data_IF_235143148577
#
_entry.id   IF_235143148577
#
_cell.length_a   1.000
_cell.length_b   1.000
_cell.length_c   1.000
_cell.angle_alpha   90.00
_cell.angle_beta   90.00
_cell.angle_gamma   90.00
#
_symmetry.space_group_name_H-M   'P 1'
#
loop_
_entity.id
_entity.type
_entity.pdbx_description
1 polymer ?
#
# COMPACT_ATOMS: atom_id res chain seq x y z
N UNK A 1 -24.58 -48.06 -2.23
CA UNK A 1 -24.62 -46.65 -1.74
C UNK A 1 -24.03 -47.05 -0.29
N UNK A 2 -22.93 -46.32 -0.02
CA UNK A 2 -22.29 -46.40 1.31
C UNK A 2 -21.86 -44.89 1.34
N UNK A 3 -23.03 -44.28 2.16
CA UNK A 3 -23.27 -43.44 2.91
C UNK A 3 -22.06 -43.73 3.45
N UNK A 4 -20.41 -42.70 4.18
CA UNK A 4 -19.57 -42.72 4.66
C UNK A 4 -19.35 -41.05 5.03
N UNK A 5 -20.31 -40.69 6.31
CA UNK A 5 -20.03 -39.48 7.01
C UNK A 5 -19.38 -39.82 8.05
N UNK A 6 -17.52 -39.11 7.29
CA UNK A 6 -16.85 -38.64 7.89
C UNK A 6 -17.20 -37.82 9.43
N UNK A 7 -17.63 -38.27 10.16
CA UNK A 7 -17.52 -37.68 11.63
C UNK A 7 -16.06 -37.09 12.04
N UNK A 8 -15.70 -35.88 10.94
CA UNK A 8 -14.98 -35.25 11.24
C UNK A 8 -14.69 -34.16 12.75
N UNK A 9 -14.47 -35.47 13.61
CA UNK A 9 -14.67 -34.41 15.08
C UNK A 9 -13.61 -33.78 15.20
N UNK A 10 -14.31 -31.68 15.53
CA UNK A 10 -13.50 -30.84 15.46
C UNK A 10 -12.50 -31.37 16.42
N UNK A 11 -11.12 -31.18 16.19
CA UNK A 11 -10.12 -31.31 17.16
C UNK A 11 -9.85 -30.28 17.84
N UNK A 12 -10.34 -30.67 19.26
CA UNK A 12 -10.32 -29.37 20.43
C UNK A 12 -8.86 -29.63 20.63
N UNK A 13 -8.16 -27.95 19.93
CA UNK A 13 -7.22 -27.49 20.10
C UNK A 13 -6.36 -27.64 22.36
N UNK A 14 -5.39 -27.87 22.66
CA UNK A 14 -5.34 -27.84 23.73
C UNK A 14 -4.89 -26.44 23.77
N UNK A 15 -5.14 -25.86 25.19
CA UNK A 15 -4.86 -24.46 25.43
C UNK A 15 -3.06 -23.71 24.46
N UNK A 16 -2.49 -24.62 25.02
CA UNK A 16 -1.13 -24.61 24.98
C UNK A 16 -1.01 -24.66 23.15
N UNK A 17 -1.43 -25.24 22.81
CA UNK A 17 -1.54 -25.02 21.25
C UNK A 17 -2.22 -24.02 20.58
N UNK A 18 -3.49 -23.50 21.31
CA UNK A 18 -3.88 -21.97 21.31
C UNK A 18 -3.01 -20.96 21.20
N UNK A 19 -2.43 -21.00 22.64
CA UNK A 19 -1.26 -20.43 23.03
C UNK A 19 -0.53 -20.12 21.49
N UNK A 20 0.46 -20.79 21.40
CA UNK A 20 1.34 -21.11 20.17
C UNK A 20 0.65 -20.70 18.69
N UNK A 21 -0.47 -20.85 18.47
CA UNK A 21 -0.89 -20.57 17.44
C UNK A 21 -0.79 -18.86 17.66
N UNK A 22 -1.72 -18.24 18.87
CA UNK A 22 -1.87 -17.19 18.89
C UNK A 22 -0.14 -16.12 18.22
N UNK A 23 0.65 -16.99 19.08
CA UNK A 23 1.98 -16.55 19.35
C UNK A 23 2.71 -16.76 17.62
N UNK A 24 2.35 -17.11 16.74
CA UNK A 24 2.83 -17.72 15.49
C UNK A 24 2.04 -16.62 14.60
N UNK A 25 1.36 -15.96 15.04
CA UNK A 25 0.49 -15.20 14.36
C UNK A 25 0.27 -13.73 14.07
N UNK A 26 1.05 -13.80 15.70
CA UNK A 26 1.45 -12.77 15.86
C UNK A 26 2.66 -10.95 14.38
N UNK A 27 3.22 -12.02 13.91
CA UNK A 27 3.82 -11.41 12.85
C UNK A 27 2.96 -10.73 12.15
N UNK A 28 1.94 -12.18 11.20
CA UNK A 28 0.78 -11.68 10.45
C UNK A 28 -0.20 -10.52 10.57
N UNK A 29 -0.92 -10.41 12.43
CA UNK A 29 -1.25 -9.45 12.81
C UNK A 29 -0.56 -8.06 12.54
N UNK A 30 0.56 -8.23 12.85
CA UNK A 30 1.50 -6.84 12.98
C UNK A 30 1.38 -6.37 11.23
N UNK A 31 1.66 -7.39 10.55
CA UNK A 31 1.59 -6.74 9.02
C UNK A 31 0.38 -6.39 8.85
N UNK A 32 -0.82 -6.59 8.93
CA UNK A 32 -1.76 -6.52 8.61
C UNK A 32 -2.02 -4.80 9.26
N UNK A 33 -1.37 -4.62 10.50
CA UNK A 33 -1.83 -3.38 10.95
C UNK A 33 -0.58 -2.26 10.13
N UNK A 34 0.08 -2.57 9.95
CA UNK A 34 1.13 -1.85 9.06
C UNK A 34 0.51 -1.47 7.72
N UNK A 35 -0.33 -2.44 7.19
CA UNK A 35 -0.73 -2.68 5.84
C UNK A 35 -1.75 -1.25 6.46
N UNK A 36 -2.67 -1.43 7.21
CA UNK A 36 -3.78 -0.19 7.58
C UNK A 36 -3.67 0.66 7.87
N UNK A 37 -2.10 1.05 8.68
CA UNK A 37 -1.27 2.43 8.69
C UNK A 37 -0.90 2.85 7.33
N UNK A 38 -0.67 2.25 6.13
CA UNK A 38 0.15 2.99 4.78
C UNK A 38 -1.69 3.02 4.43
N UNK A 39 -2.53 1.96 4.46
CA UNK A 39 -3.24 2.35 4.07
C UNK A 39 -4.22 3.97 4.37
N UNK A 40 -4.00 4.26 5.83
CA UNK A 40 -4.80 5.52 6.49
C UNK A 40 -3.77 6.73 6.05
N UNK A 41 -2.41 6.42 5.79
CA UNK A 41 -1.75 7.81 5.71
C UNK A 41 -1.67 8.05 4.13
N UNK A 42 -2.15 6.93 3.35
CA UNK A 42 -2.31 7.49 1.61
C UNK A 42 -3.54 8.27 1.79
N UNK A 43 -4.62 7.81 2.92
CA UNK A 43 -6.24 8.18 2.57
C UNK A 43 -5.88 9.70 3.47
N UNK A 44 -4.83 10.20 4.64
CA UNK A 44 -4.77 11.53 4.88
C UNK A 44 -3.36 12.31 4.12
N UNK A 45 -3.06 12.29 2.95
CA UNK A 45 -2.46 12.39 2.09
C UNK A 45 -0.64 12.40 3.04
N UNK A 46 -0.57 11.89 3.91
CA UNK A 46 0.11 11.77 4.86
C UNK A 46 1.75 10.82 4.14
N UNK A 47 2.30 10.99 3.30
CA UNK A 47 3.35 10.18 2.85
C UNK A 47 4.26 10.10 3.35
N UNK A 48 5.09 10.62 4.68
CA UNK A 48 5.86 10.57 5.69
C UNK A 48 5.71 9.50 6.50
N UNK A 49 4.77 9.26 6.77
CA UNK A 49 3.70 8.48 7.83
C UNK A 49 4.01 7.05 6.65
N UNK A 50 3.08 7.06 5.53
CA UNK A 50 3.37 6.14 4.78
C UNK A 50 4.45 5.74 4.25
N UNK A 51 5.91 6.39 4.32
CA UNK A 51 6.56 5.35 4.12
C UNK A 51 7.45 4.92 5.35
N UNK A 52 7.13 5.79 6.20
CA UNK A 52 8.23 5.15 7.50
C UNK A 52 7.51 3.66 7.87
N UNK A 53 5.67 3.50 7.48
CA UNK A 53 4.85 2.30 8.04
C UNK A 53 5.93 1.27 7.01
N UNK A 54 5.82 1.91 5.78
CA UNK A 54 6.38 1.08 4.70
C UNK A 54 7.56 0.61 5.08
N UNK A 55 8.91 0.93 5.65
CA UNK A 55 10.01 0.24 6.19
C UNK A 55 9.96 -0.62 6.84
N UNK A 56 9.01 -0.83 7.66
CA UNK A 56 8.68 -2.26 8.51
C UNK A 56 8.57 -3.14 7.86
N UNK A 57 7.63 -2.94 6.96
CA UNK A 57 7.04 -4.57 5.80
C UNK A 57 8.54 -5.24 5.81
N UNK A 58 9.58 -4.77 5.41
CA UNK A 58 10.53 -6.15 4.91
C UNK A 58 10.92 -6.91 6.23
N UNK A 59 11.23 -5.83 7.72
CA UNK A 59 11.30 -6.78 8.93
C UNK A 59 10.26 -7.80 9.04
N UNK A 60 8.84 -6.94 9.31
CA UNK A 60 8.12 -8.13 9.64
C UNK A 60 7.57 -9.15 8.86
N UNK A 61 7.72 -9.23 7.75
CA UNK A 61 8.05 -10.16 6.58
C UNK A 61 8.57 -10.99 6.96
N UNK A 62 9.91 -11.09 6.72
CA UNK A 62 10.77 -12.00 7.85
C UNK A 62 10.48 -12.62 8.83
N UNK A 63 9.54 -11.63 10.12
CA UNK A 63 9.95 -12.44 10.97
C UNK A 63 8.84 -13.24 10.57
N UNK A 64 7.58 -13.59 9.64
CA UNK A 64 6.38 -13.87 9.40
C UNK A 64 7.30 -15.30 8.77
N UNK A 65 8.12 -15.23 7.83
CA UNK A 65 8.79 -16.53 7.26
C UNK A 65 9.40 -17.42 7.82
N UNK A 66 9.78 -16.89 8.78
CA UNK A 66 10.36 -17.54 10.60
C UNK A 66 9.63 -18.53 10.98
N UNK A 67 7.95 -17.64 11.30
CA UNK A 67 6.90 -18.20 12.16
C UNK A 67 6.04 -19.20 11.58
N UNK A 68 6.05 -19.06 9.97
CA UNK A 68 5.48 -19.99 9.37
C UNK A 68 5.39 -21.41 9.53
N UNK A 69 6.94 -21.83 10.02
CA UNK A 69 6.85 -23.23 10.48
C UNK A 69 6.31 -23.90 12.03
N UNK A 70 5.74 -22.47 12.53
CA UNK A 70 5.56 -22.92 14.20
C UNK A 70 4.16 -23.06 13.93
N UNK A 71 3.56 -22.49 12.84
CA UNK A 71 1.70 -22.41 13.09
C UNK A 71 1.61 -24.37 12.53
N UNK A 72 0.19 -24.59 13.33
CA UNK A 72 -0.38 -25.97 13.10
C UNK A 72 -0.77 -25.78 11.68
N UNK A 73 -0.89 -27.10 10.97
CA UNK A 73 -1.93 -27.49 9.85
C UNK A 73 -2.80 -27.11 9.75
N UNK A 74 -3.29 -26.43 8.90
CA UNK A 74 -5.09 -26.25 9.57
C UNK A 74 -5.50 -24.65 9.92
N UNK A 75 -4.35 -23.70 10.21
CA UNK A 75 -4.68 -22.22 10.89
C UNK A 75 -5.36 -21.83 9.58
N UNK A 76 -6.72 -21.92 9.44
CA UNK A 76 -7.68 -20.80 8.50
C UNK A 76 -7.26 -19.05 8.48
N UNK A 77 -7.44 -18.97 9.56
CA UNK A 77 -7.36 -17.94 10.61
C UNK A 77 -6.24 -16.81 9.72
N UNK A 78 -4.62 -17.78 9.85
CA UNK A 78 -3.41 -17.28 9.11
C UNK A 78 -3.79 -16.82 8.05
N UNK A 79 -4.59 -17.89 6.61
CA UNK A 79 -4.46 -17.46 5.73
C UNK A 79 -5.78 -16.23 4.95
N UNK A 80 -6.94 -16.26 6.60
CA UNK A 80 -7.20 -15.23 6.07
C UNK A 80 -6.78 -13.38 6.19
N UNK A 81 -5.96 -13.99 7.08
CA UNK A 81 -5.03 -12.17 7.69
C UNK A 81 -4.35 -12.43 6.60
N UNK A 82 -3.25 -13.22 5.90
CA UNK A 82 -2.47 -13.19 5.14
C UNK A 82 -3.24 -12.71 3.62
N UNK A 83 -4.46 -12.74 3.16
CA UNK A 83 -5.30 -12.44 2.05
C UNK A 83 -5.28 -10.95 2.43
N UNK A 84 -6.42 -10.97 3.59
CA UNK A 84 -6.76 -9.59 3.74
C UNK A 84 -5.54 -8.68 3.99
N UNK A 85 -4.74 -8.72 4.58
CA UNK A 85 -3.55 -7.99 4.53
C UNK A 85 -2.52 -7.62 2.96
N UNK A 86 -2.87 -8.72 2.24
CA UNK A 86 -2.46 -8.54 0.65
C UNK A 86 -3.26 -7.87 -0.24
N UNK A 87 -4.84 -8.27 0.16
CA UNK A 87 -5.44 -7.13 0.09
C UNK A 87 -5.35 -5.74 0.21
N UNK A 88 -4.91 -5.32 1.23
CA UNK A 88 -4.97 -4.15 1.69
C UNK A 88 -3.65 -3.03 0.62
N UNK A 89 -2.54 -4.19 0.80
CA UNK A 89 -1.24 -3.43 0.38
C UNK A 89 -1.49 -3.42 -1.47
N UNK A 90 -1.91 -4.26 -2.03
CA UNK A 90 -2.96 -3.85 -3.12
C UNK A 90 -3.55 -3.05 -3.75
N UNK A 91 -4.13 -2.44 -3.03
CA UNK A 91 -5.00 -1.53 -2.81
C UNK A 91 -4.46 -0.08 -2.57
N UNK A 92 -3.52 -0.31 -2.08
CA UNK A 92 -2.30 1.11 -1.36
C UNK A 92 -1.17 1.34 -2.82
N UNK A 93 -0.57 -0.01 -3.30
CA UNK A 93 -0.07 0.15 -4.45
C UNK A 93 -0.77 0.67 -5.59
N UNK A 94 -1.80 0.65 -5.55
CA UNK A 94 -2.51 1.02 -6.71
C UNK A 94 -2.88 2.51 -6.57
N UNK A 95 -3.57 2.89 -5.50
CA UNK A 95 -3.40 4.24 -5.64
C UNK A 95 -2.13 4.92 -5.37
N UNK A 96 -0.79 4.72 -5.20
CA UNK A 96 0.28 5.47 -5.18
C UNK A 96 0.44 5.76 -6.83
N UNK A 97 -0.19 4.53 -7.42
CA UNK A 97 0.66 4.36 -9.16
C UNK A 97 -0.26 5.62 -9.25
N UNK A 98 -1.73 5.60 -8.76
CA UNK A 98 -2.51 6.68 -9.67
C UNK A 98 -2.33 7.81 -9.83
N UNK A 99 -1.98 8.22 -8.42
CA UNK A 99 -1.11 9.36 -7.79
C UNK A 99 0.24 10.09 -8.33
N UNK A 100 0.81 9.01 -8.47
CA UNK A 100 2.36 8.85 -9.42
C UNK A 100 2.27 9.69 -10.66
N UNK A 101 1.42 8.86 -11.84
CA UNK A 101 1.18 8.76 -12.87
C UNK A 101 0.05 10.47 -13.08
N UNK A 102 -0.64 10.79 -11.98
CA UNK A 102 -1.54 12.25 -12.26
C UNK A 102 -0.27 13.60 -11.71
N UNK A 103 0.55 13.33 -10.91
CA UNK A 103 1.37 14.28 -10.20
C UNK A 103 2.44 14.20 -12.07
N UNK A 104 2.85 13.39 -12.51
CA UNK A 104 3.77 12.81 -13.74
C UNK A 104 3.11 13.75 -14.79
N UNK A 105 1.63 13.71 -14.86
CA UNK A 105 1.32 14.86 -16.15
C UNK A 105 0.71 15.87 -15.65
N UNK A 106 0.86 16.21 -14.43
CA UNK A 106 0.92 17.42 -13.97
C UNK A 106 2.25 18.36 -14.12
N UNK A 107 3.17 17.99 -13.67
CA UNK A 107 4.57 18.45 -14.23
C UNK A 107 4.82 18.46 -15.06
N UNK A 108 4.16 17.64 -16.75
CA UNK A 108 4.43 17.33 -17.96
C UNK A 108 3.02 19.08 -18.14
N UNK A 109 2.14 18.95 -17.77
CA UNK A 109 1.93 20.21 -18.05
C UNK A 109 2.11 21.35 -17.55
N UNK A 110 2.80 21.64 -16.47
CA UNK A 110 3.40 23.06 -16.15
C UNK A 110 4.72 22.91 -16.56
N UNK A 111 5.58 22.07 -17.10
CA UNK A 111 6.72 22.01 -18.02
C UNK A 111 6.18 22.95 -19.44
N UNK A 112 4.80 22.17 -20.01
CA UNK A 112 4.66 22.96 -21.24
C UNK A 112 4.27 23.82 -21.40
N UNK A 113 3.76 24.86 -20.36
CA UNK A 113 3.01 26.08 -20.01
C UNK A 113 4.13 26.98 -19.68
N UNK A 114 5.05 26.80 -18.74
CA UNK A 114 6.29 27.41 -18.77
C UNK A 114 7.28 27.77 -19.83
N UNK A 115 7.08 26.89 -21.02
CA UNK A 115 7.90 27.13 -22.32
C UNK A 115 7.35 27.84 -22.91
N UNK A 116 6.10 27.85 -23.28
CA UNK A 116 4.89 28.88 -24.00
C UNK A 116 5.03 30.12 -23.71
N UNK A 117 5.13 30.57 -22.06
CA UNK A 117 5.43 31.41 -21.70
C UNK A 117 6.47 32.13 -21.66
N UNK A 118 7.51 31.68 -21.67
CA UNK A 118 8.90 31.85 -22.07
C UNK A 118 9.12 32.05 -23.07
N UNK A 119 8.27 31.27 -24.37
CA UNK A 119 8.45 31.47 -25.93
C UNK A 119 7.64 32.67 -26.29
N UNK A 120 7.08 33.52 -25.74
CA UNK A 120 6.13 34.29 -25.64
C UNK A 120 6.99 35.49 -26.17
N UNK A 121 7.16 36.53 -27.45
CA UNK A 121 7.89 36.89 -27.98
C UNK A 121 7.57 38.52 -27.65
N UNK A 122 8.33 39.40 -26.95
CA UNK A 122 8.39 40.38 -26.13
C UNK A 122 7.72 41.17 -27.42
N UNK A 123 6.64 41.80 -27.42
CA UNK A 123 6.23 42.66 -28.81
C UNK A 123 7.31 43.87 -28.92
N UNK A 124 8.06 44.53 -29.70
CA UNK A 124 8.71 45.30 -29.62
C UNK A 124 7.76 47.03 -29.56
N UNK A 125 8.25 47.57 -28.56
CA UNK A 125 7.65 48.79 -28.03
C UNK A 125 7.41 49.30 -29.17
N UNK A 126 6.15 49.57 -29.42
CA UNK A 126 5.77 50.40 -30.78
C UNK A 126 6.58 51.30 -30.54
N UNK A 127 7.31 52.17 -31.29
CA UNK A 127 8.09 53.55 -31.50
C UNK A 127 7.04 54.56 -32.45
N UNK A 128 6.69 55.24 -31.09
CA UNK A 128 5.72 56.01 -31.69
C UNK A 128 6.77 57.12 -32.40
N UNK A 129 6.62 57.39 -33.74
CA UNK A 129 7.37 58.33 -34.38
C UNK A 129 6.14 58.96 -34.59
N UNK A 130 6.39 60.36 -33.96
CA UNK A 130 5.69 61.85 -33.70
C UNK A 130 6.28 62.28 -35.50
N UNK A 131 5.94 62.42 -36.42
CA UNK A 131 5.46 63.47 -37.46
C UNK A 131 4.68 63.66 -37.17
N UNK A 132 5.44 65.19 -36.80
CA UNK A 132 4.91 66.11 -37.14
C UNK A 132 5.93 67.47 -37.22
N UNK A 133 6.25 68.18 -38.53
CA UNK A 133 5.28 68.55 -39.03
C UNK A 133 4.74 70.36 -38.58
#
# INVERSE_FOLDING_TARGET
>A
MMDSEFDVEPVALSPEQVALMQEGLRPLVRLRQIAQDIQYAIAEDDMELASLAAELLPAVTEWWSQSLSTLPVGAGDAADLALETRRILGDCELKMEVAMKRTAQELRHLKRSRAMLEAQPVLPAVRRVDTLG
#
